data_IF_764599523820
#
_entry.id   IF_764599523820
#
_cell.length_a   1.000
_cell.length_b   1.000
_cell.length_c   1.000
_cell.angle_alpha   90.00
_cell.angle_beta   90.00
_cell.angle_gamma   90.00
#
_symmetry.space_group_name_H-M   'P 1'
#
loop_
_entity.id
_entity.type
_entity.pdbx_description
1 polymer ?
#
# COMPACT_ATOMS: atom_id res chain seq x y z
N UNK A 1 -12.61 18.35 -2.00
CA UNK A 1 -11.54 17.08 -1.64
C UNK A 1 -12.43 16.23 -0.89
N UNK A 2 -12.61 15.04 -1.52
CA UNK A 2 -13.08 13.86 -0.70
C UNK A 2 -12.64 13.44 0.54
N UNK A 3 -13.12 13.55 1.77
CA UNK A 3 -12.15 13.14 2.98
C UNK A 3 -13.39 11.63 3.20
N UNK A 4 -12.19 10.87 3.00
CA UNK A 4 -12.80 9.34 3.57
C UNK A 4 -12.46 9.29 4.78
N UNK A 5 -13.59 8.29 5.81
CA UNK A 5 -13.83 8.31 7.11
C UNK A 5 -12.11 7.39 7.78
N UNK A 6 -12.12 7.43 9.10
CA UNK A 6 -10.67 6.75 9.41
C UNK A 6 -11.28 5.30 9.45
N UNK A 7 -12.38 4.86 9.49
CA UNK A 7 -12.92 3.31 9.73
C UNK A 7 -12.73 3.12 8.04
N UNK A 8 -13.28 3.75 7.22
CA UNK A 8 -13.28 3.35 5.28
C UNK A 8 -11.76 2.73 5.23
N UNK A 9 -10.91 4.11 5.90
CA UNK A 9 -9.31 3.95 5.14
C UNK A 9 -8.75 2.90 6.40
N UNK A 10 -9.16 2.74 7.38
CA UNK A 10 -8.74 1.08 8.21
C UNK A 10 -8.96 0.33 7.27
N UNK A 11 -10.33 -0.22 6.88
CA UNK A 11 -10.77 -1.21 6.22
C UNK A 11 -10.17 -1.69 4.96
N UNK A 12 -9.86 -0.38 4.20
CA UNK A 12 -8.94 -0.60 2.99
C UNK A 12 -7.50 -1.20 2.88
N UNK A 13 -6.74 -0.22 4.09
CA UNK A 13 -5.54 -0.78 4.37
C UNK A 13 -5.47 -2.36 5.04
N UNK A 14 -6.33 -2.75 6.32
CA UNK A 14 -6.58 -4.00 6.47
C UNK A 14 -6.74 -5.17 5.41
N UNK A 15 -7.61 -4.99 5.10
CA UNK A 15 -8.44 -5.84 3.88
C UNK A 15 -7.33 -6.11 2.90
N UNK A 16 -6.75 -5.16 2.67
CA UNK A 16 -6.06 -5.25 1.19
C UNK A 16 -4.34 -5.78 1.48
N UNK A 17 -3.56 -5.78 2.56
CA UNK A 17 -3.21 -6.51 3.45
C UNK A 17 -3.30 -8.06 3.72
N UNK A 18 -4.89 -7.85 4.10
CA UNK A 18 -5.26 -9.58 4.43
C UNK A 18 -5.15 -10.60 3.03
N UNK A 19 -6.06 -9.42 2.02
CA UNK A 19 -5.89 -10.17 0.41
C UNK A 19 -4.43 -10.58 -0.17
N UNK A 20 -3.50 -9.86 -0.19
CA UNK A 20 -2.21 -9.84 -0.76
C UNK A 20 -1.49 -11.17 0.68
N UNK A 21 -1.90 -11.09 1.69
CA UNK A 21 -1.35 -12.11 2.79
C UNK A 21 -2.15 -13.76 2.22
N UNK A 22 -3.05 -13.92 1.51
CA UNK A 22 -3.84 -15.02 0.97
C UNK A 22 -2.98 -15.02 -0.01
N UNK A 23 -2.44 -14.70 -0.63
CA UNK A 23 -1.67 -14.96 -1.83
C UNK A 23 0.07 -15.84 -1.13
N UNK A 24 0.45 -14.60 -0.51
CA UNK A 24 1.73 -14.98 -0.17
C UNK A 24 1.59 -16.75 0.67
N UNK A 25 0.46 -16.95 1.59
CA UNK A 25 0.37 -18.44 2.07
C UNK A 25 0.55 -19.72 1.06
N UNK A 26 0.72 -19.13 -0.26
CA UNK A 26 0.44 -19.72 -1.25
C UNK A 26 1.52 -19.98 -2.20
N UNK A 27 2.69 -19.03 -1.43
CA UNK A 27 4.11 -19.08 -1.88
C UNK A 27 3.99 -17.95 -3.68
N UNK A 28 2.73 -17.36 -3.71
CA UNK A 28 2.02 -16.54 -4.82
C UNK A 28 2.63 -15.03 -4.63
N UNK A 29 2.61 -14.50 -6.16
CA UNK A 29 2.59 -12.91 -5.91
C UNK A 29 2.00 -12.47 -6.58
N UNK A 30 1.00 -11.73 -5.88
CA UNK A 30 -0.07 -10.87 -6.27
C UNK A 30 -0.24 -10.09 -7.67
N UNK A 31 0.98 -9.14 -7.71
CA UNK A 31 1.62 -7.83 -8.60
C UNK A 31 2.00 -8.46 -10.12
N UNK A 32 2.27 -9.86 -10.16
CA UNK A 32 2.54 -10.87 -11.04
C UNK A 32 1.01 -10.30 -12.27
N UNK A 33 0.14 -10.76 -11.85
CA UNK A 33 -1.12 -10.42 -12.11
C UNK A 33 -1.64 -9.15 -12.49
N UNK A 34 -1.04 -8.15 -12.29
CA UNK A 34 -1.23 -6.85 -12.73
C UNK A 34 -0.59 -6.24 -14.25
N UNK A 35 -1.09 -6.23 -14.85
CA UNK A 35 -0.81 -5.96 -16.66
C UNK A 35 0.07 -4.92 -16.70
N UNK A 36 0.36 -3.59 -15.61
CA UNK A 36 0.86 -2.81 -15.79
C UNK A 36 2.74 -3.21 -15.74
N UNK A 37 2.64 -4.75 -15.38
CA UNK A 37 4.09 -5.17 -15.13
C UNK A 37 5.09 -5.69 -16.15
N UNK A 38 3.76 -5.51 -17.38
CA UNK A 38 4.65 -6.10 -18.67
C UNK A 38 5.20 -4.82 -19.32
N UNK A 39 5.25 -3.28 -18.49
CA UNK A 39 5.32 -2.63 -19.98
C UNK A 39 6.40 -1.88 -19.64
N UNK A 40 7.70 -2.34 -20.39
CA UNK A 40 9.14 -1.72 -19.95
C UNK A 40 9.35 -0.15 -19.63
N UNK A 41 8.88 -0.01 -20.61
CA UNK A 41 9.18 1.55 -21.02
C UNK A 41 8.12 2.35 -19.52
N UNK A 42 7.64 1.61 -18.88
CA UNK A 42 6.51 2.94 -18.32
C UNK A 42 7.02 2.38 -16.69
N UNK A 43 7.86 1.43 -16.75
CA UNK A 43 8.22 1.33 -14.95
C UNK A 43 9.50 1.98 -14.56
N UNK A 44 10.69 2.32 -15.72
CA UNK A 44 11.74 3.18 -15.01
C UNK A 44 11.53 4.69 -14.08
N UNK A 45 10.59 5.33 -14.37
CA UNK A 45 10.21 6.71 -13.81
C UNK A 45 9.19 6.52 -12.78
N UNK A 46 8.09 5.42 -13.00
CA UNK A 46 6.96 5.32 -12.35
C UNK A 46 7.11 5.01 -11.14
N UNK A 47 6.89 5.74 -9.92
CA UNK A 47 7.13 5.61 -8.59
C UNK A 47 5.88 4.46 -7.98
N UNK A 48 4.82 4.13 -8.72
CA UNK A 48 4.05 2.83 -8.59
C UNK A 48 4.98 1.42 -8.44
N UNK A 49 6.44 1.46 -9.06
CA UNK A 49 7.02 0.08 -9.00
C UNK A 49 8.06 0.57 -7.74
N UNK A 50 8.69 -0.55 -6.85
CA UNK A 50 9.36 -0.53 -6.26
C UNK A 50 10.74 -0.13 -7.00
N UNK A 51 12.07 0.19 -6.21
CA UNK A 51 12.85 0.97 -7.02
C UNK A 51 13.80 -0.07 -7.73
N UNK A 52 14.02 -1.20 -7.10
CA UNK A 52 14.57 -2.55 -7.88
C UNK A 52 14.02 -3.35 -9.45
N UNK A 53 12.62 -2.58 -9.27
CA UNK A 53 11.95 -2.74 -10.76
C UNK A 53 12.32 -2.21 -11.49
N UNK A 54 12.21 -0.65 -11.32
CA UNK A 54 12.49 0.79 -11.66
C UNK A 54 14.07 0.38 -12.15
N UNK A 55 14.72 -0.04 -11.48
CA UNK A 55 16.22 -0.06 -12.56
C UNK A 55 16.74 -1.38 -13.18
N UNK A 56 16.19 -2.25 -13.01
CA UNK A 56 15.76 -3.63 -14.14
C UNK A 56 14.91 -3.17 -15.35
N UNK A 57 14.35 -2.15 -15.75
CA UNK A 57 13.96 -1.75 -16.07
C UNK A 57 14.20 -0.78 -17.19
N UNK A 58 15.59 0.06 -16.28
CA UNK A 58 16.05 1.11 -16.55
C UNK A 58 17.17 0.28 -17.87
N UNK A 59 17.47 -0.84 -17.05
CA UNK A 59 18.70 -1.70 -17.19
C UNK A 59 18.07 -2.85 -18.56
N UNK A 60 17.22 -2.88 -18.97
CA UNK A 60 16.23 -3.54 -20.16
C UNK A 60 16.77 -5.20 -19.43
N UNK A 61 16.92 -5.42 -17.85
CA UNK A 61 17.22 -6.64 -17.47
C UNK A 61 15.87 -7.40 -17.46
N UNK A 62 15.88 -8.33 -17.51
CA UNK A 62 14.49 -9.43 -16.63
C UNK A 62 14.76 -8.97 -15.04
N UNK A 63 13.44 -9.03 -14.61
CA UNK A 63 13.20 -8.75 -13.07
C UNK A 63 11.80 -10.01 -12.95
N UNK A 64 11.96 -10.68 -11.77
CA UNK A 64 10.73 -11.45 -11.15
C UNK A 64 10.57 -10.71 -9.91
N UNK A 65 9.37 -10.31 -9.52
CA UNK A 65 8.75 -10.23 -8.53
C UNK A 65 8.50 -11.05 -7.42
N UNK A 66 8.98 -10.70 -6.17
CA UNK A 66 8.70 -11.16 -5.18
C UNK A 66 7.41 -10.62 -4.39
N UNK A 67 7.57 -11.37 -2.94
CA UNK A 67 6.22 -10.74 -2.18
C UNK A 67 6.13 -9.48 -1.61
N UNK A 68 7.48 -8.88 -1.60
CA UNK A 68 7.52 -7.53 -0.77
C UNK A 68 7.45 -6.57 -2.27
N UNK A 69 7.54 -6.96 -3.19
CA UNK A 69 6.53 -5.66 -4.62
C UNK A 69 5.46 -5.56 -4.28
N UNK A 70 4.70 -6.49 -3.86
CA UNK A 70 2.87 -6.97 -3.90
C UNK A 70 2.77 -5.59 -3.00
N UNK A 71 3.57 -5.68 -1.70
CA UNK A 71 3.35 -4.41 -0.45
C UNK A 71 3.58 -3.00 -1.06
N UNK A 72 5.21 -3.31 -1.53
CA UNK A 72 5.34 -1.53 -1.94
C UNK A 72 3.88 -0.89 -2.49
N UNK A 73 3.73 -1.77 -4.07
CA UNK A 73 3.14 -1.54 -4.83
C UNK A 73 1.52 -1.26 -4.06
N UNK A 74 1.46 -1.86 -3.46
CA UNK A 74 -0.25 -1.93 -2.36
C UNK A 74 -0.16 -0.57 -2.03
N UNK A 75 0.79 0.04 -1.38
CA UNK A 75 1.01 0.78 -0.59
C UNK A 75 1.21 2.41 -0.51
N UNK A 76 1.56 2.22 -2.56
CA UNK A 76 1.41 3.79 -3.59
C UNK A 76 -0.05 3.72 -3.66
N UNK A 77 -0.28 2.19 -4.36
CA UNK A 77 -2.10 2.39 -4.40
C UNK A 77 -2.83 3.34 -2.89
N UNK A 78 -2.62 2.27 -2.05
CA UNK A 78 -3.38 3.10 -1.09
C UNK A 78 -3.33 4.86 -0.73
N UNK A 79 -1.93 5.31 -0.72
CA UNK A 79 -1.74 6.06 -0.75
C UNK A 79 -2.50 7.35 -1.70
N UNK A 80 -2.54 7.15 -3.31
CA UNK A 80 -3.48 7.02 -4.25
C UNK A 80 -4.88 7.42 -3.92
N UNK A 81 -5.33 6.47 -3.40
CA UNK A 81 -6.54 6.20 -2.84
C UNK A 81 -7.22 7.04 -2.02
N UNK A 82 -5.73 7.19 -1.31
CA UNK A 82 -6.47 8.26 0.49
C UNK A 82 -6.48 9.81 -0.45
N UNK A 83 -5.08 9.79 -0.92
CA UNK A 83 -5.07 11.57 -0.99
C UNK A 83 -5.59 12.22 -2.71
N UNK A 84 -6.20 11.18 -3.16
CA UNK A 84 -6.75 11.20 -4.81
C UNK A 84 -5.21 11.86 -5.62
N UNK A 85 -4.21 11.79 -5.15
CA UNK A 85 -2.99 11.88 -6.02
C UNK A 85 -1.76 11.07 -6.58
N UNK A 86 -1.39 11.38 -7.42
CA UNK A 86 -0.51 10.41 -8.29
C UNK A 86 1.13 10.70 -7.61
N UNK A 87 1.60 9.87 -6.92
CA UNK A 87 2.99 9.94 -6.77
C UNK A 87 3.75 10.92 -7.83
N UNK A 88 4.87 11.92 -7.04
CA UNK A 88 5.91 12.33 -8.17
C UNK A 88 6.92 11.13 -7.91
N UNK A 89 7.77 11.66 -8.59
CA UNK A 89 9.27 10.77 -9.02
C UNK A 89 9.61 10.58 -7.86
N UNK A 90 9.97 11.13 -7.34
CA UNK A 90 11.04 11.28 -6.03
C UNK A 90 9.51 10.97 -4.94
N UNK A 91 8.86 10.19 -4.78
CA UNK A 91 7.50 10.39 -4.17
C UNK A 91 8.03 9.71 -2.32
N UNK A 92 9.10 9.09 -2.29
CA UNK A 92 9.46 8.83 -0.91
C UNK A 92 10.82 9.98 -0.14
N UNK A 93 11.24 10.57 -1.46
CA UNK A 93 12.46 11.90 -0.82
C UNK A 93 11.08 13.03 -0.33
N UNK A 94 12.13 13.21 0.76
CA UNK A 94 11.68 14.51 1.58
C UNK A 94 10.71 14.37 2.75
N UNK A 95 9.82 13.53 2.43
CA UNK A 95 8.72 13.21 3.42
C UNK A 95 7.47 13.64 3.11
N UNK A 96 7.69 14.85 1.44
CA UNK A 96 6.12 15.29 0.94
C UNK A 96 5.19 14.55 1.59
N UNK A 97 5.21 13.16 1.09
CA UNK A 97 3.88 12.12 1.14
C UNK A 97 3.17 12.23 2.73
N UNK A 98 4.43 12.25 3.67
CA UNK A 98 3.77 11.99 4.89
C UNK A 98 2.88 13.38 5.01
N UNK A 99 3.31 14.77 4.51
CA UNK A 99 2.45 16.35 4.78
C UNK A 99 1.04 16.06 4.27
N UNK A 100 0.99 15.70 2.83
CA UNK A 100 0.00 15.47 2.22
C UNK A 100 -1.04 14.58 2.58
N UNK A 101 -0.44 13.24 2.88
CA UNK A 101 -2.09 12.11 3.82
C UNK A 101 -1.87 12.73 4.80
N UNK A 102 -1.30 13.50 6.03
CA UNK A 102 -1.73 14.09 7.40
C UNK A 102 -2.52 15.21 6.47
N UNK A 103 -2.37 16.08 5.67
CA UNK A 103 -3.81 16.88 5.03
C UNK A 103 -5.29 16.34 4.84
N UNK A 104 -4.95 15.02 4.17
CA UNK A 104 -6.55 14.21 3.37
C UNK A 104 -6.81 13.19 4.73
N UNK A 105 -6.12 12.75 5.83
CA UNK A 105 -6.56 12.24 7.24
C UNK A 105 -6.41 13.00 8.58
N UNK A 106 -6.62 14.67 8.44
CA UNK A 106 -6.60 15.78 9.58
C UNK A 106 -7.25 15.01 10.44
N UNK A 107 -8.93 14.80 10.11
CA UNK A 107 -9.82 14.01 11.18
C UNK A 107 -9.52 12.97 11.90
N UNK A 108 -8.79 12.72 11.77
CA UNK A 108 -8.04 10.87 11.93
C UNK A 108 -7.25 11.00 13.48
N UNK A 109 -7.25 10.10 14.18
CA UNK A 109 -6.75 9.87 15.58
C UNK A 109 -5.36 9.99 14.99
N UNK A 110 -4.89 10.78 15.90
CA UNK A 110 -3.09 11.22 15.85
C UNK A 110 -2.21 9.64 15.79
N UNK A 111 -2.66 8.82 16.52
CA UNK A 111 -1.98 7.48 16.81
C UNK A 111 -2.42 6.71 15.67
N UNK A 112 -3.56 6.61 14.87
CA UNK A 112 -3.78 5.85 13.78
C UNK A 112 -3.22 6.68 12.14
N UNK A 113 -3.38 7.19 12.42
CA UNK A 113 -2.45 8.42 11.20
C UNK A 113 -0.83 7.76 11.59
N UNK A 114 0.14 8.15 12.72
CA UNK A 114 1.54 7.64 12.78
C UNK A 114 1.18 5.80 12.34
N UNK A 115 0.59 5.28 12.62
CA UNK A 115 0.99 3.85 12.89
C UNK A 115 0.74 3.41 11.12
N UNK A 116 -0.24 3.88 10.47
CA UNK A 116 -0.62 4.21 9.30
C UNK A 116 0.56 4.52 8.10
N UNK A 117 1.12 5.61 8.89
CA UNK A 117 2.71 5.99 8.05
C UNK A 117 3.79 5.24 8.21
N UNK A 118 3.97 4.78 9.71
CA UNK A 118 4.73 3.57 9.93
C UNK A 118 4.91 2.44 9.23
N UNK A 119 4.06 1.68 9.29
CA UNK A 119 3.24 0.42 7.91
C UNK A 119 3.82 1.02 6.48
N UNK A 120 3.43 1.95 6.46
CA UNK A 120 3.89 2.75 5.12
C UNK A 120 5.42 3.09 4.53
N UNK A 121 5.76 3.59 5.50
CA UNK A 121 7.23 3.82 5.23
C UNK A 121 7.60 2.20 5.42
N UNK A 122 7.33 1.56 6.27
CA UNK A 122 8.37 0.14 6.27
C UNK A 122 8.11 -0.58 4.94
N UNK A 123 6.90 -0.99 4.13
CA UNK A 123 6.64 -1.43 3.14
C UNK A 123 7.38 -0.69 1.81
N UNK A 124 7.39 0.66 1.87
CA UNK A 124 7.90 1.13 0.89
C UNK A 124 9.50 1.40 0.99
N UNK A 125 10.28 1.27 1.90
CA UNK A 125 11.89 1.43 2.02
C UNK A 125 12.57 0.99 0.76
N UNK A 126 13.26 2.22 0.35
CA UNK A 126 14.21 2.10 -1.05
C UNK A 126 15.08 0.47 -1.10
N UNK A 127 15.75 0.40 0.19
CA UNK A 127 16.47 -1.00 0.13
C UNK A 127 15.03 -2.43 0.62
N UNK A 128 15.21 -3.20 -0.18
CA UNK A 128 14.44 -4.51 -0.10
C UNK A 128 14.11 -5.37 1.16
N UNK A 129 16.15 -5.82 1.59
CA UNK A 129 16.36 -6.30 3.02
C UNK A 129 15.48 -5.52 4.00
N UNK A 130 15.03 -4.28 4.39
CA UNK A 130 14.89 -3.60 5.41
C UNK A 130 13.07 -3.74 5.57
N UNK A 131 12.80 -3.92 3.78
CA UNK A 131 10.66 -4.17 4.02
C UNK A 131 10.15 -5.36 4.46
N UNK A 132 8.91 -5.72 4.67
CA UNK A 132 8.61 -6.96 5.49
C UNK A 132 8.66 -7.95 4.66
N UNK A 133 9.25 -8.96 4.71
CA UNK A 133 9.64 -10.02 3.92
C UNK A 133 8.50 -10.68 2.62
N UNK A 134 7.00 -10.28 3.90
CA UNK A 134 5.71 -10.75 3.27
C UNK A 134 4.61 -10.27 4.01
N UNK A 135 3.05 -10.04 3.76
CA UNK A 135 2.14 -9.71 4.53
C UNK A 135 1.68 -10.55 5.43
N UNK A 136 2.40 -12.15 5.94
CA UNK A 136 2.09 -12.59 7.25
C UNK A 136 3.34 -12.22 7.78
N UNK A 137 4.57 -11.88 7.57
CA UNK A 137 4.91 -11.26 8.95
C UNK A 137 4.61 -9.88 9.14
N UNK A 138 3.98 -9.09 8.20
CA UNK A 138 3.41 -7.48 8.47
C UNK A 138 2.40 -7.48 9.43
N UNK A 139 1.35 -8.52 9.07
CA UNK A 139 0.24 -9.49 10.02
C UNK A 139 0.69 -9.52 11.92
N UNK A 140 1.50 -9.84 11.84
CA UNK A 140 2.17 -10.50 13.03
C UNK A 140 2.95 -9.40 13.70
N UNK A 141 3.18 -8.03 13.11
CA UNK A 141 3.73 -6.74 14.10
C UNK A 141 2.03 -5.84 14.87
N UNK A 142 2.77 -5.14 15.71
CA UNK A 142 1.91 -4.63 16.88
C UNK A 142 1.66 -3.57 16.02
N UNK A 143 1.73 -2.74 15.29
CA UNK A 143 1.40 -1.92 14.34
C UNK A 143 0.23 -2.37 13.98
N UNK A 144 0.32 -3.40 13.16
CA UNK A 144 -1.15 -3.84 12.32
C UNK A 144 -1.35 -4.48 13.07
N UNK A 145 -1.64 -4.92 14.71
CA UNK A 145 -2.41 -5.61 15.18
C UNK A 145 -3.06 -4.39 16.01
N UNK A 146 -2.50 -3.41 16.11
CA UNK A 146 -3.08 -2.14 17.05
C UNK A 146 -4.89 -1.35 15.70
N UNK A 147 -4.02 -1.37 14.53
CA UNK A 147 -4.82 -1.18 13.64
C UNK A 147 -5.89 -1.86 13.56
N UNK A 148 -5.67 -3.13 13.32
CA UNK A 148 -6.94 -4.12 13.28
C UNK A 148 -8.00 -4.06 14.69
N UNK A 149 -7.47 -4.05 15.72
CA UNK A 149 -8.04 -3.71 16.67
C UNK A 149 -9.12 -2.28 16.93
N UNK A 150 -8.95 -1.31 16.52
CA UNK A 150 -8.98 -0.20 15.86
C UNK A 150 -10.14 -0.10 15.13
N UNK A 151 -9.91 -1.18 14.12
CA UNK A 151 -11.18 -1.53 12.81
C UNK A 151 -12.13 -2.01 13.46
N UNK A 152 -11.63 -3.00 14.24
CA UNK A 152 -12.86 -3.66 15.12
C UNK A 152 -13.78 -2.85 15.72
N UNK A 153 -13.37 -1.85 16.47
CA UNK A 153 -13.95 -1.04 17.12
C UNK A 153 -15.30 0.12 16.51
N UNK A 154 -15.10 -0.05 15.51
CA UNK A 154 -15.92 0.89 13.93
C UNK A 154 -17.57 -0.45 14.32
N UNK A 155 -17.43 -1.68 14.12
CA UNK A 155 -18.31 -2.73 13.66
C UNK A 155 -19.24 -2.31 14.79
N UNK A 156 -20.15 -1.52 14.24
CA UNK A 156 -21.45 -1.15 14.69
C UNK A 156 -22.52 -0.75 13.46
N UNK A 157 -21.68 -0.11 12.36
CA UNK A 157 -22.09 0.90 11.29
C UNK A 157 -21.60 -0.11 9.96
N UNK A 158 -22.93 -0.80 9.11
CA UNK A 158 -22.86 -0.96 7.76
C UNK A 158 -23.28 0.02 6.53
N UNK A 159 -21.94 0.89 6.64
CA UNK A 159 -21.93 1.78 5.46
C UNK A 159 -21.35 0.88 3.96
N UNK A 160 -22.27 1.48 3.30
CA UNK A 160 -22.29 0.96 1.81
C UNK A 160 -21.59 2.05 1.40
N UNK A 161 -20.12 1.56 1.86
CA UNK A 161 -18.82 2.06 1.11
C UNK A 161 -18.23 2.39 -0.38
N UNK A 162 -18.22 3.29 -1.17
CA UNK A 162 -17.25 3.63 -2.57
C UNK A 162 -16.06 2.39 -2.30
N UNK A 163 -15.28 2.02 -1.56
CA UNK A 163 -14.99 0.80 -0.86
C UNK A 163 -14.60 -0.19 -2.34
N UNK A 164 -16.20 -1.01 -2.40
CA UNK A 164 -16.21 -2.07 -2.94
C UNK A 164 -15.77 -2.04 -4.05
N UNK A 165 -15.89 -0.77 -4.94
CA UNK A 165 -15.67 -0.34 -6.26
C UNK A 165 -14.01 -0.56 -6.72
N UNK A 166 -13.10 0.45 -5.49
CA UNK A 166 -12.37 -0.21 -5.45
C UNK A 166 -10.69 -1.23 -5.00
N UNK A 167 -11.69 -2.17 -4.51
CA UNK A 167 -10.99 -3.17 -3.91
C UNK A 167 -11.79 -3.79 -5.26
N UNK A 168 -12.55 -4.33 -6.04
CA UNK A 168 -12.98 -4.86 -7.24
C UNK A 168 -11.68 -4.51 -7.81
N UNK A 169 -11.83 -3.47 -8.41
CA UNK A 169 -10.65 -3.08 -9.53
C UNK A 169 -9.29 -2.97 -9.12
N UNK A 170 -8.50 -3.30 -7.61
CA UNK A 170 -7.39 -3.69 -7.52
C UNK A 170 -7.07 -4.69 -7.50
N UNK A 171 -8.14 -5.60 -6.91
CA UNK A 171 -8.06 -7.54 -6.81
C UNK A 171 -8.94 -8.13 -7.40
N UNK A 172 -9.54 -7.78 -8.05
CA UNK A 172 -10.90 -9.15 -9.30
C UNK A 172 -10.16 -7.93 -10.74
#
# INVERSE_FOLDING_TARGET
>A
MRKISEQECLKNLIGGIDCISKYHRHNKVWCCNQSNWNEKEYGWTNPLFPPEYQKACLNGTEFVPESTCDLYFFMIQFYIWVTESNPDINFLRNDKWKKKFILYTENYEEQTQKLIMILFSWCTRSSVDKRPESALILKNTEYYQILSRRLEEYQGDEEKSPTETWYKTLFE
#
